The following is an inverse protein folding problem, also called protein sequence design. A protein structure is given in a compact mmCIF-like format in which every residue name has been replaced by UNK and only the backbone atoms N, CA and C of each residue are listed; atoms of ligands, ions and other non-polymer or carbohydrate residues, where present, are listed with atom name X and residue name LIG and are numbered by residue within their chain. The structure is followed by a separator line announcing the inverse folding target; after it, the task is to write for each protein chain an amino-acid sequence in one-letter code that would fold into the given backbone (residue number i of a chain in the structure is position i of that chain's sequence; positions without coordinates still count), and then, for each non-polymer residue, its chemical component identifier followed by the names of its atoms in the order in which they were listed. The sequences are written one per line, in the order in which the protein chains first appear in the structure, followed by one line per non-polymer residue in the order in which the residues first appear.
data_IF_348561027961
#
_entry.id   IF_348561027961
#
_cell.length_a   1.000
_cell.length_b   1.000
_cell.length_c   1.000
_cell.angle_alpha   90.00
_cell.angle_beta   90.00
_cell.angle_gamma   90.00
#
_symmetry.space_group_name_H-M   'P 1'
#
loop_
_entity.id
_entity.type
_entity.pdbx_description
1 polymer ?
#
# COMPACT_ATOMS: atom_id res chain seq x y z
N UNK A 1 23.33 -64.38 12.39
CA UNK A 1 23.19 -64.20 11.28
C UNK A 1 22.70 -62.72 11.05
N UNK A 2 23.37 -61.48 11.84
CA UNK A 2 24.31 -60.43 11.40
C UNK A 2 23.98 -59.90 10.38
N UNK A 3 24.29 -59.05 10.12
CA UNK A 3 24.85 -57.59 10.42
C UNK A 3 24.74 -56.19 10.61
N UNK A 4 25.09 -55.69 11.51
CA UNK A 4 24.65 -54.01 11.00
C UNK A 4 25.89 -53.99 10.05
N UNK A 5 25.70 -52.43 9.12
CA UNK A 5 26.54 -51.92 8.29
C UNK A 5 26.22 -50.61 8.61
N UNK A 6 26.70 -49.57 8.85
CA UNK A 6 27.12 -48.04 8.98
C UNK A 6 26.94 -47.17 7.54
N UNK A 7 26.63 -46.07 7.70
CA UNK A 7 26.95 -45.17 6.78
C UNK A 7 27.90 -44.75 5.39
N UNK A 8 27.66 -43.78 4.53
CA UNK A 8 28.76 -42.66 4.69
C UNK A 8 27.80 -41.20 4.07
N UNK A 9 27.38 -40.23 4.99
CA UNK A 9 27.56 -38.83 4.50
C UNK A 9 28.23 -38.33 2.87
N UNK A 10 27.06 -37.60 1.96
CA UNK A 10 27.91 -37.12 0.94
C UNK A 10 27.88 -35.68 1.14
N UNK A 11 28.89 -34.83 0.99
CA UNK A 11 28.67 -33.71 1.08
C UNK A 11 28.68 -33.39 -0.31
N UNK A 12 27.66 -32.57 -1.31
CA UNK A 12 27.26 -32.13 -2.30
C UNK A 12 27.68 -30.34 -2.30
N UNK A 13 28.57 -30.64 -3.00
CA UNK A 13 29.36 -29.14 -3.62
C UNK A 13 28.23 -28.55 -4.97
N UNK A 14 27.81 -27.22 -4.80
CA UNK A 14 26.96 -26.90 -5.91
C UNK A 14 27.64 -25.51 -6.49
N UNK A 15 27.87 -25.36 -8.25
CA UNK A 15 29.21 -25.16 -8.84
C UNK A 15 28.81 -23.47 -9.21
N UNK A 16 30.03 -22.79 -9.45
CA UNK A 16 30.34 -21.55 -9.34
C UNK A 16 29.78 -21.01 -10.86
N UNK A 17 29.15 -19.80 -11.15
CA UNK A 17 29.00 -19.07 -12.32
C UNK A 17 27.82 -18.07 -12.37
N UNK A 18 28.22 -16.79 -12.00
CA UNK A 18 28.90 -16.23 -12.75
C UNK A 18 29.40 -14.94 -12.76
N UNK A 19 30.72 -14.32 -12.59
CA UNK A 19 31.10 -13.08 -12.42
C UNK A 19 30.72 -12.22 -12.76
N UNK A 20 29.68 -11.15 -12.42
CA UNK A 20 29.90 -9.21 -12.38
C UNK A 20 31.50 -8.62 -11.61
N UNK A 21 31.91 -7.54 -12.38
CA UNK A 21 32.93 -7.36 -12.28
C UNK A 21 33.59 -6.53 -11.08
N UNK A 22 34.81 -7.61 -10.71
CA UNK A 22 35.02 -7.26 -9.08
C UNK A 22 35.72 -5.59 -9.20
N UNK A 23 35.54 -4.76 -10.01
CA UNK A 23 36.79 -3.22 -10.12
C UNK A 23 35.52 -2.38 -9.25
N UNK A 24 34.45 -2.71 -9.45
CA UNK A 24 33.44 -1.59 -8.70
C UNK A 24 33.41 -1.79 -7.11
N UNK A 25 33.65 -2.93 -6.85
CA UNK A 25 33.19 -3.02 -5.43
C UNK A 25 34.53 -3.38 -4.52
N UNK A 26 36.09 -3.40 -4.94
CA UNK A 26 37.13 -3.03 -4.32
C UNK A 26 37.21 -1.22 -4.00
N UNK A 27 36.90 -0.92 -4.64
CA UNK A 27 36.94 0.99 -4.53
C UNK A 27 36.09 1.03 -3.67
N UNK A 28 35.27 0.65 -2.65
CA UNK A 28 33.91 0.68 -1.45
C UNK A 28 34.58 0.24 -0.94
N UNK A 29 35.24 -1.36 -0.69
CA UNK A 29 35.66 -1.61 0.67
C UNK A 29 37.00 -1.04 1.61
N UNK A 30 37.38 -0.17 0.21
CA UNK A 30 38.27 0.93 1.14
C UNK A 30 37.98 2.37 1.93
N UNK A 31 36.88 2.33 2.06
CA UNK A 31 36.13 3.30 2.88
C UNK A 31 35.80 2.86 4.40
N UNK A 32 35.29 1.57 4.50
CA UNK A 32 34.90 1.59 5.82
C UNK A 32 35.51 0.61 6.86
N UNK A 33 34.90 0.56 7.84
CA UNK A 33 35.26 0.21 8.98
C UNK A 33 35.06 -1.88 9.13
N UNK A 34 35.89 -2.54 8.58
CA UNK A 34 35.87 -4.23 8.53
C UNK A 34 35.27 -4.80 9.99
N UNK A 35 34.25 -5.68 10.00
CA UNK A 35 33.88 -6.09 11.41
C UNK A 35 35.38 -7.43 11.55
N UNK A 36 35.19 -7.18 13.12
CA UNK A 36 36.51 -7.86 13.34
C UNK A 36 36.44 -9.80 12.99
N UNK A 37 37.43 -10.09 12.81
CA UNK A 37 37.17 -11.47 12.46
C UNK A 37 37.11 -12.65 13.60
N UNK A 38 36.05 -13.40 13.17
CA UNK A 38 35.08 -14.26 13.58
C UNK A 38 33.76 -14.15 13.69
N UNK A 39 32.92 -12.90 13.57
CA UNK A 39 31.84 -12.68 13.21
C UNK A 39 31.45 -13.05 12.02
N UNK A 40 30.77 -13.94 11.45
CA UNK A 40 30.26 -13.57 9.88
C UNK A 40 28.73 -12.43 10.55
N UNK A 41 28.33 -11.62 9.48
CA UNK A 41 27.61 -10.61 9.66
C UNK A 41 26.07 -11.39 8.96
N UNK A 42 24.96 -11.49 9.93
CA UNK A 42 24.07 -12.11 9.56
C UNK A 42 23.79 -11.41 8.14
N UNK A 43 24.06 -13.05 7.12
CA UNK A 43 23.04 -11.70 5.58
C UNK A 43 21.43 -12.26 5.95
N UNK A 44 21.18 -11.00 4.98
CA UNK A 44 19.76 -11.37 4.72
C UNK A 44 19.22 -12.24 3.97
N UNK A 45 20.00 -13.10 3.60
CA UNK A 45 19.85 -14.64 2.90
C UNK A 45 19.93 -15.74 4.05
N UNK A 46 19.99 -15.85 4.95
CA UNK A 46 19.98 -16.67 6.08
C UNK A 46 18.57 -17.30 6.49
N UNK A 47 17.47 -16.05 6.18
CA UNK A 47 16.39 -17.07 6.24
C UNK A 47 15.51 -17.25 5.33
N UNK A 48 14.69 -18.16 5.37
CA UNK A 48 14.04 -18.87 4.60
C UNK A 48 12.43 -18.25 4.65
N UNK A 49 12.08 -17.36 3.69
CA UNK A 49 10.51 -16.66 3.78
C UNK A 49 9.27 -17.68 2.75
N UNK A 50 8.92 -17.50 3.09
CA UNK A 50 7.50 -18.82 2.19
C UNK A 50 6.91 -17.91 1.15
N UNK A 51 6.75 -16.97 0.67
CA UNK A 51 5.96 -16.28 0.43
C UNK A 51 6.70 -15.99 -1.20
N UNK A 52 6.00 -16.66 -2.32
CA UNK A 52 6.13 -16.68 -3.90
C UNK A 52 6.37 -14.69 -4.20
N UNK A 53 7.34 -14.97 -5.27
CA UNK A 53 7.29 -13.54 -6.42
C UNK A 53 6.38 -13.18 -6.23
N UNK A 54 5.08 -13.67 -7.07
CA UNK A 54 3.84 -12.76 -7.61
C UNK A 54 3.20 -12.47 -6.50
N UNK A 55 3.14 -13.26 -5.49
CA UNK A 55 2.62 -12.48 -4.38
C UNK A 55 3.38 -11.73 -3.41
N UNK A 56 4.66 -11.34 -3.58
CA UNK A 56 5.35 -10.34 -3.09
C UNK A 56 5.17 -8.97 -3.69
N UNK A 57 4.72 -9.16 -5.07
CA UNK A 57 4.24 -8.21 -6.22
C UNK A 57 3.06 -7.87 -5.79
N UNK A 58 1.75 -8.64 -5.63
CA UNK A 58 0.49 -8.19 -5.28
C UNK A 58 0.74 -7.63 -3.70
N UNK A 59 1.40 -8.00 -3.00
CA UNK A 59 1.40 -7.38 -1.33
C UNK A 59 2.40 -5.98 -1.79
N UNK A 60 3.01 -5.75 -2.52
CA UNK A 60 3.82 -4.43 -2.28
C UNK A 60 2.82 -3.45 -3.32
N UNK A 61 2.49 -3.99 -4.66
CA UNK A 61 1.49 -3.43 -5.47
C UNK A 61 0.27 -2.77 -4.27
N UNK A 62 -0.05 -3.56 -3.67
CA UNK A 62 -1.15 -3.06 -2.91
C UNK A 62 -0.89 -2.07 -1.71
N UNK A 63 -0.53 -2.26 -1.31
CA UNK A 63 0.59 -1.33 -0.41
C UNK A 63 0.86 0.30 -1.52
N UNK A 64 1.70 0.23 -2.89
CA UNK A 64 1.66 1.49 -3.24
C UNK A 64 0.06 1.80 -3.45
N UNK A 65 -0.97 0.93 -4.60
CA UNK A 65 -2.30 1.35 -5.03
C UNK A 65 -2.77 2.85 -4.11
N UNK A 66 -3.08 2.10 -2.60
CA UNK A 66 -3.89 2.67 -1.56
C UNK A 66 -4.78 3.84 -1.55
N UNK A 67 -5.15 4.53 -1.06
CA UNK A 67 -6.05 5.35 -1.34
C UNK A 67 -5.83 6.48 -2.67
N UNK A 68 -4.49 6.92 -2.74
CA UNK A 68 -4.00 7.99 -3.45
C UNK A 68 -4.69 7.53 -4.96
N UNK A 69 -5.21 6.98 -5.38
CA UNK A 69 -5.61 6.82 -6.81
C UNK A 69 -6.84 7.62 -6.93
N UNK A 70 -7.38 7.58 -5.94
CA UNK A 70 -8.72 8.24 -6.20
C UNK A 70 -9.01 10.06 -6.41
N UNK A 71 -7.73 10.30 -5.65
CA UNK A 71 -6.96 12.05 -5.85
C UNK A 71 -6.10 12.50 -7.04
N UNK A 72 -6.03 11.21 -8.02
CA UNK A 72 -4.86 11.81 -9.35
C UNK A 72 -5.44 11.84 -10.65
N UNK A 73 -6.51 12.17 -10.38
CA UNK A 73 -7.75 12.83 -11.80
C UNK A 73 -7.69 14.05 -11.37
N UNK A 74 -7.45 14.24 -9.67
CA UNK A 74 -7.65 16.01 -9.11
C UNK A 74 -6.36 16.67 -9.76
N UNK A 75 -5.05 15.80 -9.22
CA UNK A 75 -4.39 15.92 -9.77
C UNK A 75 -3.83 16.26 -11.05
N UNK A 76 -4.61 15.70 -12.08
CA UNK A 76 -3.84 15.79 -13.31
C UNK A 76 -4.59 17.17 -13.88
N UNK A 77 -5.98 17.23 -13.15
CA UNK A 77 -6.48 18.29 -13.64
C UNK A 77 -6.16 20.06 -13.31
N UNK A 78 -5.20 19.71 -12.19
CA UNK A 78 -4.86 20.71 -12.08
C UNK A 78 -3.18 21.08 -12.27
N UNK A 79 -2.74 20.35 -13.30
CA UNK A 79 -1.64 20.20 -13.69
C UNK A 79 -1.64 20.49 -15.10
N UNK A 80 -2.14 19.37 -16.02
CA UNK A 80 -2.64 19.52 -17.13
C UNK A 80 -1.91 17.78 -17.61
N UNK A 81 -2.58 17.31 -18.43
CA UNK A 81 -2.19 15.99 -19.14
C UNK A 81 -0.24 15.90 -18.94
N UNK A 82 0.23 16.81 -19.91
CA UNK A 82 1.60 16.80 -20.35
C UNK A 82 2.83 16.55 -18.48
N UNK A 83 2.50 17.35 -18.14
CA UNK A 83 2.70 18.05 -16.82
C UNK A 83 3.09 16.64 -15.54
N UNK A 84 0.99 16.13 -15.55
CA UNK A 84 0.78 15.29 -14.91
C UNK A 84 1.62 14.10 -15.03
N UNK A 85 1.98 13.48 -16.55
CA UNK A 85 2.48 12.54 -16.50
C UNK A 85 4.04 12.62 -16.42
N UNK A 86 4.53 13.55 -16.75
CA UNK A 86 6.06 14.08 -16.09
C UNK A 86 6.02 14.31 -14.54
N UNK A 87 5.63 14.35 -13.90
CA UNK A 87 5.50 14.78 -12.86
C UNK A 87 5.52 12.51 -11.57
N UNK A 88 4.55 12.19 -12.40
CA UNK A 88 3.60 11.14 -12.50
C UNK A 88 5.10 9.90 -12.31
N UNK A 89 5.88 10.05 -13.75
CA UNK A 89 7.34 9.19 -13.91
C UNK A 89 8.52 9.63 -13.10
N UNK A 90 8.78 10.98 -12.65
CA UNK A 90 8.96 11.88 -12.21
C UNK A 90 9.12 10.82 -10.84
N UNK A 91 8.20 10.95 -9.87
CA UNK A 91 8.07 10.13 -8.78
C UNK A 91 8.15 8.66 -8.68
N UNK A 92 7.64 8.00 -9.70
CA UNK A 92 8.23 6.32 -10.12
C UNK A 92 9.44 6.03 -10.18
N UNK A 93 10.23 7.01 -11.07
CA UNK A 93 12.10 6.88 -10.76
C UNK A 93 12.36 7.24 -9.72
N UNK A 94 12.21 8.06 -9.13
CA UNK A 94 12.42 8.94 -7.59
C UNK A 94 12.10 7.56 -6.55
N UNK A 95 11.04 7.10 -6.81
CA UNK A 95 10.67 5.86 -5.60
C UNK A 95 11.24 4.56 -5.42
N UNK A 96 11.71 4.30 -7.34
CA UNK A 96 12.09 2.94 -7.54
C UNK A 96 13.61 3.26 -7.10
N UNK A 97 14.47 3.99 -7.43
CA UNK A 97 15.93 4.32 -6.96
C UNK A 97 15.80 4.39 -5.23
N UNK A 98 15.10 5.12 -4.98
CA UNK A 98 15.07 5.38 -3.83
C UNK A 98 14.74 3.79 -2.52
N UNK A 99 13.97 2.92 -3.47
CA UNK A 99 13.73 1.48 -3.24
C UNK A 99 15.33 0.94 -3.15
N UNK A 100 15.64 1.06 -4.16
CA UNK A 100 17.26 0.43 -4.99
C UNK A 100 18.10 0.70 -3.72
N UNK A 101 18.45 2.25 -3.33
CA UNK A 101 19.23 2.46 -2.20
C UNK A 101 18.83 1.89 -0.80
N UNK A 102 17.39 1.79 -0.45
CA UNK A 102 17.32 1.08 0.74
C UNK A 102 17.59 -0.23 0.93
N UNK A 103 17.51 -1.02 -0.42
CA UNK A 103 17.82 -2.33 -0.21
C UNK A 103 19.28 -2.79 -0.32
N UNK A 104 19.90 -1.87 -0.81
CA UNK A 104 21.43 -2.12 -0.92
C UNK A 104 22.20 -1.49 0.70
N UNK A 105 21.51 -0.85 1.36
CA UNK A 105 21.45 -0.30 2.70
C UNK A 105 21.17 -1.10 3.78
N UNK A 106 20.26 -1.55 3.74
CA UNK A 106 19.89 -3.20 4.46
C UNK A 106 20.28 -4.28 4.01
N UNK A 107 20.90 -4.54 2.63
CA UNK A 107 21.90 -6.20 2.55
C UNK A 107 23.55 -5.76 2.92
N UNK A 108 23.98 -4.46 3.03
CA UNK A 108 25.17 -4.48 3.41
C UNK A 108 25.37 -4.91 5.00
N UNK A 109 24.15 -4.01 5.55
CA UNK A 109 24.42 -4.06 7.27
C UNK A 109 23.38 -4.94 7.91
N UNK A 110 22.62 -6.01 7.22
CA UNK A 110 22.04 -7.25 7.47
C UNK A 110 20.36 -6.73 8.52
N UNK A 111 20.24 -5.44 8.34
CA UNK A 111 19.14 -5.17 8.81
C UNK A 111 17.88 -5.41 8.22
N UNK A 112 16.49 -5.89 9.18
CA UNK A 112 14.97 -6.44 8.90
C UNK A 112 14.16 -5.20 9.22
N UNK A 113 14.26 -3.92 9.52
CA UNK A 113 13.51 -2.83 10.54
C UNK A 113 14.14 -1.53 9.46
N UNK A 114 13.58 -0.96 9.09
CA UNK A 114 13.57 0.48 8.16
C UNK A 114 14.04 1.18 10.11
N UNK A 115 13.44 1.33 10.78
CA UNK A 115 13.85 2.09 12.48
C UNK A 115 15.19 1.90 12.92
N UNK A 116 15.70 0.31 12.56
CA UNK A 116 17.07 0.21 12.86
C UNK A 116 18.02 0.28 11.55
N UNK A 117 17.73 0.88 10.29
CA UNK A 117 18.74 1.44 9.90
C UNK A 117 18.75 2.98 9.93
N UNK A 118 17.95 3.36 10.46
CA UNK A 118 17.82 4.65 11.17
C UNK A 118 18.86 4.89 12.33
N UNK A 119 19.05 3.98 12.94
CA UNK A 119 19.73 3.63 14.09
C UNK A 119 21.03 3.65 13.61
N UNK A 120 21.57 2.60 12.83
CA UNK A 120 22.75 2.79 12.44
C UNK A 120 23.34 3.49 12.01
N UNK A 121 22.82 4.78 11.30
CA UNK A 121 23.05 5.88 10.38
C UNK A 121 23.30 6.65 10.97
N UNK A 122 22.18 7.53 12.47
CA UNK A 122 22.61 8.29 13.03
C UNK A 122 22.27 8.52 14.73
N UNK A 123 22.15 7.10 14.78
CA UNK A 123 22.07 6.26 16.39
C UNK A 123 20.36 6.79 16.70
N UNK A 124 20.21 7.23 18.14
CA UNK A 124 18.89 6.70 18.82
C UNK A 124 18.31 8.22 18.35
N UNK A 125 18.75 9.17 17.76
CA UNK A 125 17.95 10.23 17.26
C UNK A 125 17.52 9.62 15.40
N UNK A 126 18.18 8.98 14.89
CA UNK A 126 17.54 8.45 13.71
C UNK A 126 16.94 7.53 13.76
N UNK A 127 16.75 6.76 14.39
CA UNK A 127 15.80 5.35 15.16
C UNK A 127 14.49 6.49 15.51
N UNK A 128 14.66 7.52 15.99
CA UNK A 128 13.44 8.03 16.58
C UNK A 128 12.89 8.62 15.42
N UNK A 129 13.31 9.69 14.48
CA UNK A 129 12.90 10.27 13.62
C UNK A 129 12.57 9.16 12.71
N UNK A 130 13.22 8.41 11.44
CA UNK A 130 12.80 6.83 11.01
C UNK A 130 11.47 6.92 11.25
N UNK A 131 11.20 6.11 12.47
CA UNK A 131 10.25 5.62 12.99
C UNK A 131 8.93 6.75 12.98
N UNK A 132 9.53 7.80 13.84
CA UNK A 132 8.41 8.68 13.51
C UNK A 132 7.71 9.02 12.44
N UNK A 133 8.57 9.09 11.66
CA UNK A 133 7.95 9.59 9.68
C UNK A 133 7.29 8.06 9.57
N UNK A 134 7.22 7.40 9.39
CA UNK A 134 6.95 5.86 9.07
C UNK A 134 5.31 5.87 10.13
N UNK A 135 5.81 6.37 11.09
CA UNK A 135 4.28 6.56 11.93
C UNK A 135 3.37 7.46 11.42
N UNK A 136 4.14 8.73 11.00
CA UNK A 136 2.81 9.92 10.67
C UNK A 136 2.48 9.60 9.18
N UNK A 137 3.24 9.05 8.47
CA UNK A 137 2.70 8.29 7.04
C UNK A 137 1.86 6.82 7.26
N UNK A 138 2.10 6.67 8.23
CA UNK A 138 0.80 5.50 8.17
C UNK A 138 -0.39 5.89 8.70
N UNK A 139 -0.08 7.40 9.67
CA UNK A 139 -1.57 7.45 10.34
C UNK A 139 -2.46 8.35 8.99
N UNK A 140 -1.67 8.50 8.28
CA UNK A 140 -2.33 9.43 7.22
C UNK A 140 -2.65 8.58 6.28
N UNK A 141 -2.47 7.18 6.31
CA UNK A 141 -2.51 6.40 5.29
C UNK A 141 -4.08 5.99 5.75
N UNK A 142 -3.98 5.36 7.23
CA UNK A 142 -5.55 5.28 7.84
C UNK A 142 -6.46 5.75 7.46
N UNK A 143 -6.16 7.37 8.14
CA UNK A 143 -7.23 8.55 8.12
C UNK A 143 -7.80 8.27 6.35
N UNK A 144 -6.60 8.33 5.19
CA UNK A 144 -7.58 8.58 4.11
C UNK A 144 -7.97 7.26 3.86
N UNK A 145 -8.09 5.89 3.96
CA UNK A 145 -8.99 4.72 4.00
C UNK A 145 -10.01 4.68 4.76
N UNK A 146 -10.27 5.59 6.04
CA UNK A 146 -11.43 5.61 7.31
C UNK A 146 -12.37 6.53 6.61
N UNK A 147 -11.82 8.09 5.52
CA UNK A 147 -12.47 8.76 5.21
C UNK A 147 -13.24 8.30 3.85
N UNK A 148 -12.24 7.42 3.39
CA UNK A 148 -13.19 7.16 1.86
C UNK A 148 -14.04 5.72 2.21
N UNK A 149 -14.35 5.00 3.62
CA UNK A 149 -15.13 4.40 3.98
C UNK A 149 -16.55 5.65 4.58
N UNK A 150 -16.22 6.44 5.28
CA UNK A 150 -16.96 7.34 5.33
C UNK A 150 -17.56 8.43 4.23
N UNK A 151 -17.34 8.45 3.43
CA UNK A 151 -17.79 8.99 2.24
C UNK A 151 -18.61 8.43 1.16
N UNK A 152 -17.94 7.35 0.97
CA UNK A 152 -19.03 6.45 0.09
C UNK A 152 -19.63 5.41 0.43
N UNK A 153 -19.71 4.76 2.10
CA UNK A 153 -20.17 3.31 2.32
C UNK A 153 -21.71 4.00 2.87
N UNK A 154 -21.90 5.36 2.96
CA UNK A 154 -23.97 5.61 3.40
C UNK A 154 -23.91 5.89 1.65
N UNK A 155 -23.59 6.20 0.76
CA UNK A 155 -23.81 6.19 -0.48
C UNK A 155 -24.19 4.79 -0.77
N UNK A 156 -23.58 3.79 -0.96
CA UNK A 156 -23.37 2.29 -1.05
C UNK A 156 -25.30 1.82 -0.40
N UNK A 157 -25.15 2.70 0.72
CA UNK A 157 -26.50 2.14 1.79
C UNK A 157 -27.52 2.37 1.44
N UNK A 158 -27.48 4.05 0.80
CA UNK A 158 -28.96 4.59 0.51
C UNK A 158 -29.30 3.73 -1.08
N UNK A 159 -28.23 3.38 -2.02
CA UNK A 159 -28.91 2.84 -3.18
C UNK A 159 -29.70 1.10 -2.65
N UNK A 160 -29.03 0.84 -2.02
CA UNK A 160 -29.20 -0.93 -2.02
C UNK A 160 -30.77 -0.27 -0.81
N UNK A 161 -30.77 0.16 -0.28
CA UNK A 161 -32.19 -0.10 0.95
C UNK A 161 -33.58 0.64 -0.34
N UNK A 162 -33.25 0.96 -1.02
CA UNK A 162 -34.05 1.41 -2.15
C UNK A 162 -34.80 3.22 -1.31
N UNK A 163 -34.60 3.98 -2.54
CA UNK A 163 -34.51 5.47 -1.84
C UNK A 163 -35.85 6.25 -0.82
N UNK A 164 -36.54 5.20 -0.64
CA UNK A 164 -38.42 5.35 0.39
C UNK A 164 -37.53 5.31 1.48
N UNK A 165 -36.63 5.47 2.04
CA UNK A 165 -36.21 5.54 3.68
C UNK A 165 -35.74 7.31 3.68
N UNK A 166 -36.80 7.96 4.57
CA UNK A 166 -36.61 9.14 4.29
C UNK A 166 -35.77 10.18 4.91
N UNK A 167 -34.91 10.77 4.61
CA UNK A 167 -33.83 11.69 5.45
C UNK A 167 -33.51 11.82 7.26
N UNK A 168 -34.57 11.81 7.48
CA UNK A 168 -34.77 12.82 8.86
C UNK A 168 -34.39 11.63 10.06
N UNK A 169 -33.70 10.70 10.38
CA UNK A 169 -33.58 9.73 11.36
C UNK A 169 -32.62 8.56 11.47
N UNK A 170 -32.81 7.85 10.32
CA UNK A 170 -31.53 7.10 9.86
C UNK A 170 -30.08 7.06 10.39
N UNK A 171 -29.71 6.48 11.61
CA UNK A 171 -28.85 6.48 12.53
C UNK A 171 -27.15 6.02 11.28
N UNK A 172 -27.53 5.00 10.93
CA UNK A 172 -27.01 4.06 9.48
C UNK A 172 -26.88 4.61 8.24
N UNK A 173 -27.21 5.58 7.92
CA UNK A 173 -26.77 6.59 7.16
C UNK A 173 -25.54 8.17 7.28
N UNK A 174 -25.71 7.76 8.89
CA UNK A 174 -24.51 8.99 9.26
C UNK A 174 -22.97 8.42 9.09
N UNK A 175 -22.10 8.84 7.89
CA UNK A 175 -20.96 8.48 7.93
C UNK A 175 -20.28 8.59 8.94
N UNK A 176 -20.49 9.72 9.84
CA UNK A 176 -19.39 9.26 11.19
C UNK A 176 -19.87 8.50 12.12
N UNK A 177 -20.91 7.32 12.05
CA UNK A 177 -21.57 6.40 13.04
C UNK A 177 -21.04 5.29 12.33
N UNK A 178 -21.11 5.12 10.82
CA UNK A 178 -20.72 3.96 10.16
C UNK A 178 -19.22 3.45 10.18
N UNK A 179 -18.38 4.87 9.95
CA UNK A 179 -16.83 4.76 9.83
C UNK A 179 -16.79 4.08 11.59
N UNK A 180 -17.42 4.44 12.82
CA UNK A 180 -16.99 3.89 14.06
C UNK A 180 -17.29 2.25 14.03
N UNK A 181 -18.36 2.00 13.55
CA UNK A 181 -19.13 0.86 13.10
C UNK A 181 -18.24 -0.40 12.70
N UNK A 182 -18.03 0.12 11.44
CA UNK A 182 -16.92 -0.63 10.84
C UNK A 182 -15.67 -0.83 10.96
N UNK A 183 -15.24 0.48 11.87
CA UNK A 183 -13.49 0.54 12.75
C UNK A 183 -13.32 -0.29 14.26
N UNK A 184 -14.85 -0.50 14.34
CA UNK A 184 -14.64 -1.51 15.42
C UNK A 184 -14.82 -2.97 15.41
N UNK A 185 -15.90 -3.29 14.26
CA UNK A 185 -16.48 -4.46 13.87
C UNK A 185 -15.78 -5.14 12.85
N UNK A 186 -15.06 -4.15 11.95
CA UNK A 186 -14.25 -5.26 10.67
C UNK A 186 -12.70 -4.91 11.25
N UNK A 187 -12.26 -3.83 10.86
CA UNK A 187 -11.17 -3.46 10.22
C UNK A 187 -10.28 -3.82 12.01
N UNK A 188 -10.83 -3.06 13.13
CA UNK A 188 -10.24 -3.64 14.49
C UNK A 188 -9.77 -5.44 14.55
N UNK A 189 -10.98 -6.00 14.22
CA UNK A 189 -10.63 -7.33 14.30
C UNK A 189 -9.43 -7.82 13.31
N UNK A 190 -9.95 -7.45 12.27
CA UNK A 190 -8.46 -8.06 10.69
C UNK A 190 -7.20 -7.12 11.55
N UNK A 191 -6.95 -6.18 12.11
CA UNK A 191 -5.83 -5.67 12.67
C UNK A 191 -5.29 -6.35 13.61
N UNK A 192 -6.06 -7.11 14.11
CA UNK A 192 -5.55 -7.65 15.60
C UNK A 192 -5.12 -9.31 15.55
N UNK A 193 -5.41 -9.32 13.93
CA UNK A 193 -5.55 -11.09 13.26
C UNK A 193 -3.76 -11.19 13.41
N UNK A 194 -3.39 -12.56 14.00
CA UNK A 194 -1.67 -12.46 13.91
C UNK A 194 -1.40 -13.46 13.07
N UNK A 195 -1.53 -14.16 12.52
CA UNK A 195 -1.11 -15.06 11.31
C UNK A 195 -1.58 -14.45 9.67
N UNK A 196 -0.44 -13.61 9.11
CA UNK A 196 -1.22 -12.72 8.10
C UNK A 196 -0.48 -14.08 6.37
N UNK A 197 -0.59 -15.50 6.74
CA UNK A 197 -0.24 -16.01 5.57
C UNK A 197 -0.87 -16.23 4.73
N UNK A 198 -2.14 -15.84 4.77
CA UNK A 198 -2.88 -15.26 3.69
C UNK A 198 -2.72 -13.53 2.96
N UNK A 199 -1.75 -13.00 3.33
CA UNK A 199 -1.83 -11.74 2.94
C UNK A 199 -1.54 -11.05 1.66
N UNK A 200 -0.92 -11.86 0.95
CA UNK A 200 -0.42 -12.16 -0.70
C UNK A 200 -2.12 -12.48 -1.52
N UNK A 201 -2.93 -13.71 -1.08
CA UNK A 201 -4.42 -13.78 -1.42
C UNK A 201 -4.97 -12.59 -1.53
N UNK A 202 -5.30 -11.86 -0.36
CA UNK A 202 -5.99 -10.83 -0.05
C UNK A 202 -5.71 -9.60 -1.01
N UNK A 203 -4.35 -9.04 -0.98
CA UNK A 203 -3.61 -8.48 -1.47
C UNK A 203 -4.09 -8.46 -3.30
N UNK A 204 -3.66 -9.81 -3.92
CA UNK A 204 -4.37 -9.78 -5.32
C UNK A 204 -5.57 -9.85 -5.65
N UNK A 205 -6.45 -10.21 -4.38
CA UNK A 205 -7.93 -9.74 -4.63
C UNK A 205 -8.31 -8.47 -4.45
N UNK A 206 -7.95 -7.25 -3.58
CA UNK A 206 -7.70 -5.90 -4.02
C UNK A 206 -7.50 -5.49 -4.98
N UNK A 207 -6.19 -5.96 -5.63
CA UNK A 207 -5.83 -5.46 -7.02
C UNK A 207 -7.05 -5.68 -7.88
N UNK A 208 -7.37 -6.89 -8.06
CA UNK A 208 -8.68 -7.42 -8.72
C UNK A 208 -9.60 -6.22 -8.97
N UNK A 209 -10.32 -5.89 -8.10
CA UNK A 209 -10.85 -4.77 -7.53
C UNK A 209 -10.99 -3.33 -8.18
N UNK A 210 -9.53 -3.09 -8.43
CA UNK A 210 -8.80 -2.18 -8.69
C UNK A 210 -8.93 -1.73 -10.06
N UNK A 211 -8.48 -2.83 -10.56
CA UNK A 211 -8.42 -3.19 -12.26
C UNK A 211 -9.70 -2.97 -12.44
N UNK A 212 -10.75 -3.23 -11.82
CA UNK A 212 -12.24 -3.19 -11.94
C UNK A 212 -12.79 -1.70 -12.27
N UNK A 213 -12.41 -1.38 -11.12
CA UNK A 213 -12.30 0.44 -10.97
C UNK A 213 -12.03 0.70 -12.05
N UNK A 214 -10.75 0.61 -12.67
CA UNK A 214 -9.84 1.63 -13.47
C UNK A 214 -10.93 0.68 -14.96
N UNK A 215 -11.05 -0.42 -14.93
CA UNK A 215 -11.85 -0.39 -16.49
C UNK A 215 -13.34 0.09 -16.27
N UNK A 216 -14.01 0.38 -15.93
CA UNK A 216 -15.36 1.46 -14.83
C UNK A 216 -15.06 2.26 -15.24
N UNK A 217 -14.10 3.21 -15.05
CA UNK A 217 -13.70 4.61 -15.37
C UNK A 217 -13.46 4.73 -17.05
N UNK A 218 -12.25 3.94 -17.69
CA UNK A 218 -12.51 3.88 -18.91
C UNK A 218 -13.78 3.58 -19.94
N UNK A 219 -14.38 2.86 -19.27
CA UNK A 219 -16.04 2.49 -19.86
C UNK A 219 -16.99 3.85 -19.79
N UNK A 220 -16.61 4.48 -18.48
CA UNK A 220 -17.60 5.75 -18.27
C UNK A 220 -17.16 7.02 -18.81
N UNK A 221 -15.39 7.17 -19.23
CA UNK A 221 -15.26 7.82 -20.29
C UNK A 221 -15.94 7.61 -21.84
N UNK A 222 -16.27 6.56 -21.99
CA UNK A 222 -16.84 6.54 -23.35
C UNK A 222 -17.92 6.61 -23.32
N UNK A 223 -19.09 6.41 -22.24
CA UNK A 223 -20.38 6.28 -22.03
C UNK A 223 -20.75 7.64 -21.77
N UNK A 224 -20.37 8.47 -21.23
CA UNK A 224 -20.61 9.96 -20.77
C UNK A 224 -19.25 10.22 -21.61
N UNK A 225 -20.54 11.86 -22.99
CA UNK A 225 -20.27 12.32 -23.59
C UNK A 225 -20.34 13.90 -23.38
N UNK A 226 -19.59 14.56 -23.75
CA UNK A 226 -19.17 16.10 -23.28
C UNK A 226 -19.91 16.51 -24.68
N UNK A 227 -20.42 17.74 -24.16
CA UNK A 227 -20.83 18.20 -22.83
C UNK A 227 -22.06 17.32 -21.92
N UNK A 228 -21.72 17.42 -20.81
CA UNK A 228 -23.20 16.95 -20.15
C UNK A 228 -24.08 17.12 -20.60
N UNK A 229 -24.35 16.90 -21.40
CA UNK A 229 -26.06 17.43 -21.74
C UNK A 229 -27.14 16.83 -20.50
N UNK A 230 -27.59 18.07 -20.09
CA UNK A 230 -28.81 18.17 -19.15
C UNK A 230 -29.89 17.32 -19.34
N UNK A 231 -29.74 15.76 -19.65
CA UNK A 231 -30.47 14.72 -19.79
C UNK A 231 -31.31 14.38 -18.36
N UNK A 232 -32.73 15.09 -18.03
CA UNK A 232 -33.51 15.23 -16.95
C UNK A 232 -32.98 15.24 -15.74
N UNK A 233 -32.37 15.82 -15.47
CA UNK A 233 -31.76 15.84 -14.18
C UNK A 233 -32.01 17.68 -13.86
N UNK A 234 -32.96 17.78 -12.83
CA UNK A 234 -33.68 18.68 -12.24
C UNK A 234 -31.88 19.90 -11.19
N UNK A 235 -30.84 19.93 -11.91
CA UNK A 235 -30.12 20.54 -11.34
C UNK A 235 -30.26 21.95 -12.17
N UNK A 236 -30.34 23.03 -11.90
CA UNK A 236 -30.86 24.13 -12.55
C UNK A 236 -29.70 24.58 -13.27
N UNK A 237 -30.09 24.84 -14.14
CA UNK A 237 -28.64 24.97 -15.23
C UNK A 237 -28.44 26.46 -14.83
N UNK A 238 -27.28 26.78 -13.55
CA UNK A 238 -26.40 27.86 -13.81
C UNK A 238 -26.26 28.44 -15.06
N UNK A 239 -27.01 29.22 -15.58
CA UNK A 239 -26.50 30.33 -16.59
C UNK A 239 -24.90 30.77 -16.32
N UNK A 240 -23.79 30.78 -17.38
CA UNK A 240 -22.68 31.27 -17.21
C UNK A 240 -21.28 30.76 -18.01
N UNK A 241 -21.53 29.63 -17.82
CA UNK A 241 -20.30 28.40 -18.06
C UNK A 241 -20.69 28.27 -20.03
N UNK A 242 -19.64 28.68 -20.73
CA UNK A 242 -19.50 28.13 -21.72
C UNK A 242 -18.53 26.49 -21.15
N UNK A 243 -18.95 25.58 -21.11
CA UNK A 243 -18.16 23.86 -20.52
C UNK A 243 -17.22 23.86 -21.38
N UNK A 244 -16.09 24.04 -21.82
CA UNK A 244 -15.29 24.27 -22.85
C UNK A 244 -14.75 22.90 -22.26
N UNK A 245 -15.02 21.61 -22.73
CA UNK A 245 -14.62 20.66 -23.12
C UNK A 245 -13.00 20.20 -23.48
N UNK A 246 -12.09 21.22 -22.85
CA UNK A 246 -10.97 21.19 -23.68
C UNK A 246 -10.09 20.54 -22.76
N UNK A 247 -9.21 19.89 -23.53
CA UNK A 247 -7.83 18.63 -22.77
C UNK A 247 -6.75 19.98 -22.66
N UNK A 248 -6.46 20.08 -21.25
CA UNK A 248 -5.17 21.23 -20.91
C UNK A 248 -3.94 20.31 -20.93
N UNK A 249 -2.88 20.83 -21.76
CA UNK A 249 -1.95 19.69 -21.88
C UNK A 249 -0.87 20.08 -20.72
N UNK A 250 -0.56 21.53 -20.30
CA UNK A 250 -0.17 22.02 -19.41
C UNK A 250 -1.12 22.95 -18.57
N UNK A 251 -1.13 23.20 -17.13
CA UNK A 251 -1.67 24.17 -16.20
C UNK A 251 -1.05 24.50 -14.90
N UNK A 252 -0.77 25.54 -14.55
CA UNK A 252 0.31 25.83 -13.28
C UNK A 252 -0.93 26.78 -12.75
N UNK A 253 -1.57 26.41 -11.81
CA UNK A 253 -2.38 26.91 -10.92
C UNK A 253 -1.94 26.86 -9.06
N UNK A 254 -2.00 28.03 -8.41
CA UNK A 254 -1.64 27.23 -6.88
C UNK A 254 -2.14 26.19 -5.97
N UNK A 255 -2.67 25.60 -7.21
CA UNK A 255 -3.62 24.10 -6.28
C UNK A 255 -2.29 23.15 -7.30
N UNK A 256 -1.86 23.10 -8.20
CA UNK A 256 -0.45 22.67 -8.81
C UNK A 256 0.53 22.46 -8.07
N UNK A 257 0.77 23.01 -7.03
CA UNK A 257 1.52 22.53 -5.78
C UNK A 257 1.23 21.13 -4.99
N UNK A 258 -0.19 21.05 -4.79
CA UNK A 258 -0.58 19.91 -4.04
C UNK A 258 -0.61 18.48 -4.86
N UNK A 259 -0.24 18.80 -6.11
CA UNK A 259 -0.26 17.62 -7.01
C UNK A 259 1.11 16.81 -6.26
N UNK A 260 1.95 17.51 -6.27
CA UNK A 260 3.54 16.83 -5.62
C UNK A 260 3.08 16.01 -4.84
N UNK A 261 3.07 16.35 -3.75
CA UNK A 261 2.48 15.47 -2.58
C UNK A 261 1.29 14.56 -2.47
N UNK A 262 0.60 14.55 -3.40
CA UNK A 262 -0.47 13.82 -3.78
C UNK A 262 0.09 12.61 -4.28
N UNK A 263 1.16 12.62 -5.52
CA UNK A 263 2.31 11.36 -6.13
C UNK A 263 2.96 11.14 -5.27
N UNK A 264 3.81 12.25 -4.70
CA UNK A 264 4.58 11.85 -3.37
C UNK A 264 4.10 10.39 -2.43
N UNK A 265 2.42 10.66 -1.95
CA UNK A 265 2.28 9.67 -0.83
C UNK A 265 1.87 8.45 -1.56
N UNK A 266 1.36 8.55 -2.78
CA UNK A 266 0.58 7.86 -4.32
C UNK A 266 1.84 6.28 -4.43
N UNK A 267 3.08 6.67 -4.19
CA UNK A 267 4.23 6.90 -4.41
C UNK A 267 5.07 5.75 -3.38
N UNK A 268 4.70 6.43 -2.36
CA UNK A 268 5.48 5.96 -0.90
C UNK A 268 5.06 4.32 -0.41
N UNK A 269 6.21 3.48 -0.55
CA UNK A 269 5.84 1.88 -0.29
C UNK A 269 6.98 1.44 0.83
N UNK A 270 7.95 2.53 0.86
CA UNK A 270 8.82 2.05 1.37
C UNK A 270 9.32 1.29 2.76
N UNK A 271 8.16 1.95 4.14
CA UNK A 271 7.98 1.27 5.01
C UNK A 271 8.15 -0.56 5.10
N UNK A 272 6.77 -0.74 3.81
CA UNK A 272 6.33 -2.36 3.42
C UNK A 272 7.67 -3.31 3.35
N UNK A 273 8.51 -2.16 2.18
CA UNK A 273 9.82 -2.89 1.98
C UNK A 273 10.55 -3.97 1.75
N UNK A 274 10.49 -3.85 3.29
CA UNK A 274 11.87 -4.57 4.83
C UNK A 274 10.93 -5.65 4.60
N UNK A 275 9.77 -5.53 5.75
CA UNK A 275 8.56 -6.54 5.93
C UNK A 275 8.62 -7.89 5.05
N UNK A 276 8.06 -6.55 3.41
CA UNK A 276 7.81 -8.06 2.08
C UNK A 276 9.11 -8.47 2.09
N UNK A 277 10.19 -7.70 2.14
CA UNK A 277 11.57 -8.77 1.79
C UNK A 277 12.13 -9.71 2.65
N UNK A 278 11.50 -9.65 4.16
CA UNK A 278 11.99 -10.81 5.14
C UNK A 278 10.88 -12.17 5.06
N UNK A 279 9.59 -11.77 3.77
CA UNK A 279 8.72 -12.86 3.59
C UNK A 279 8.81 -13.58 2.19
N UNK A 280 9.77 -13.05 1.74
CA UNK A 280 9.84 -13.56 0.64
C UNK A 280 10.91 -14.65 0.44
N UNK A 281 10.25 -15.97 -0.78
CA UNK A 281 10.66 -17.15 -0.84
C UNK A 281 12.37 -16.54 -1.38
N UNK A 282 13.47 -17.51 -0.67
CA UNK A 282 15.02 -16.92 -1.36
C UNK A 282 15.23 -15.90 -1.45
N UNK A 283 15.17 -15.27 -0.47
CA UNK A 283 15.20 -13.58 -0.43
C UNK A 283 16.95 -13.17 -0.85
N UNK A 284 16.34 -12.40 -2.10
CA UNK A 284 17.81 -11.66 -2.14
C UNK A 284 17.80 -10.11 -3.19
N UNK A 285 18.43 -9.55 -3.27
CA UNK A 285 18.48 -7.95 -3.35
C UNK A 285 17.95 -8.10 -4.74
N UNK A 286 18.36 -8.50 -5.80
CA UNK A 286 17.84 -8.55 -7.17
C UNK A 286 16.46 -9.03 -7.33
N UNK A 287 16.15 -10.08 -6.43
CA UNK A 287 15.05 -10.71 -6.36
C UNK A 287 13.56 -9.80 -6.12
N UNK A 288 14.22 -8.89 -4.51
CA UNK A 288 13.21 -8.04 -4.55
C UNK A 288 13.06 -6.56 -4.67
N UNK A 289 14.27 -5.95 -5.85
CA UNK A 289 14.24 -4.98 -6.50
C UNK A 289 13.63 -5.22 -7.69
N UNK A 290 13.87 -7.10 -8.30
CA UNK A 290 12.49 -6.54 -9.34
C UNK A 290 11.33 -6.98 -8.60
N UNK A 291 10.89 -7.25 -7.77
CA UNK A 291 9.25 -7.32 -7.17
C UNK A 291 8.95 -5.47 -7.04
N UNK A 292 9.98 -5.12 -6.45
CA UNK A 292 9.76 -3.38 -6.40
C UNK A 292 9.62 -2.57 -7.82
N UNK A 293 10.53 -2.58 -8.47
CA UNK A 293 10.32 -2.23 -10.27
C UNK A 293 9.12 -2.80 -10.95
N UNK A 294 8.43 -4.16 -10.59
CA UNK A 294 7.52 -4.85 -11.60
C UNK A 294 6.36 -4.19 -10.58
N UNK A 295 6.09 -3.65 -9.49
CA UNK A 295 5.16 -3.04 -8.61
C UNK A 295 4.76 -1.83 -8.96
N UNK A 296 6.31 -0.97 -8.67
CA UNK A 296 5.93 0.36 -9.73
C UNK A 296 5.59 0.53 -10.86
N UNK A 297 5.64 -0.50 -11.44
CA UNK A 297 5.52 -0.27 -13.45
C UNK A 297 3.92 -0.34 -13.60
N UNK A 298 3.54 -1.59 -12.87
CA UNK A 298 2.24 -1.76 -12.76
C UNK A 298 1.37 -0.72 -11.81
N UNK A 299 1.71 -0.27 -10.98
CA UNK A 299 1.21 0.81 -10.53
C UNK A 299 1.28 1.74 -11.36
N UNK A 300 2.40 2.61 -12.06
CA UNK A 300 2.44 3.56 -12.73
C UNK A 300 1.44 3.02 -13.80
N UNK A 301 1.28 2.42 -14.58
CA UNK A 301 0.22 2.23 -16.01
C UNK A 301 -1.23 2.34 -15.13
N UNK A 302 -1.38 1.82 -13.88
CA UNK A 302 -3.08 2.15 -13.53
C UNK A 302 -2.89 3.28 -12.95
N UNK A 303 -2.29 4.44 -12.42
CA UNK A 303 -2.35 5.35 -12.19
C UNK A 303 -2.61 6.41 -13.47
N UNK A 304 -1.66 6.15 -13.98
CA UNK A 304 -1.66 6.84 -15.63
C UNK A 304 -3.21 6.97 -16.32
N UNK A 305 -3.59 5.78 -16.67
CA UNK A 305 -4.47 5.40 -16.70
C UNK A 305 -5.76 6.30 -16.11
N UNK A 306 -6.10 5.51 -14.52
CA UNK A 306 -7.07 5.78 -14.01
C UNK A 306 -6.71 7.61 -14.18
N UNK A 307 -5.86 8.13 -14.27
CA UNK A 307 -6.14 9.81 -14.10
C UNK A 307 -6.45 10.71 -15.32
N UNK A 308 -5.64 9.68 -16.46
CA UNK A 308 -6.09 10.12 -17.70
C UNK A 308 -7.61 10.14 -17.71
N UNK A 309 -8.39 8.96 -17.87
CA UNK A 309 -9.67 8.68 -17.86
C UNK A 309 -10.50 9.22 -16.85
N UNK A 310 -9.80 9.72 -15.85
CA UNK A 310 -11.09 10.17 -15.29
C UNK A 310 -10.89 11.46 -15.01
N UNK A 311 -9.55 12.47 -15.75
CA UNK A 311 -9.53 14.20 -16.27
C UNK A 311 -10.62 13.75 -17.00
N UNK A 312 -10.37 12.62 -18.17
CA UNK A 312 -10.82 13.10 -19.32
C UNK A 312 -12.40 13.24 -19.41
N UNK A 313 -12.65 12.60 -18.08
CA UNK A 313 -14.41 12.59 -17.88
C UNK A 313 -15.10 14.17 -17.92
N UNK A 314 -14.45 14.99 -16.66
CA UNK A 314 -14.86 15.34 -15.81
C UNK A 314 -13.98 16.96 -16.32
N UNK A 315 -12.83 16.74 -16.91
CA UNK A 315 -11.84 17.83 -17.56
C UNK A 315 -11.66 18.76 -15.96
N UNK A 316 -12.12 20.41 -15.74
CA UNK A 316 -11.76 21.14 -15.36
C UNK A 316 -12.38 20.90 -14.09
N UNK A 317 -13.85 20.57 -13.75
CA UNK A 317 -14.48 20.12 -12.56
C UNK A 317 -14.41 18.85 -11.66
N UNK A 318 -13.47 18.19 -11.83
CA UNK A 318 -12.98 17.18 -10.94
C UNK A 318 -12.29 17.79 -9.52
N UNK A 319 -13.30 16.83 -9.10
CA UNK A 319 -12.96 16.86 -7.09
C UNK A 319 -12.01 16.28 -6.99
N UNK A 320 -11.31 16.03 -5.76
CA UNK A 320 -10.75 15.15 -5.28
C UNK A 320 -10.87 14.50 -4.61
N UNK A 321 -12.37 14.18 -4.78
CA UNK A 321 -12.42 12.58 -4.73
C UNK A 321 -13.15 12.08 -6.03
N UNK A 322 -12.79 11.29 -7.01
CA UNK A 322 -13.12 11.20 -8.20
C UNK A 322 -14.27 10.09 -8.49
N UNK A 323 -14.67 9.38 -7.11
CA UNK A 323 -15.62 8.60 -6.75
C UNK A 323 -17.08 9.06 -6.42
N UNK A 324 -17.03 10.47 -5.77
CA UNK A 324 -18.51 11.24 -5.48
C UNK A 324 -18.89 11.82 -6.50
N UNK A 325 -18.43 12.18 -7.99
CA UNK A 325 -18.61 12.71 -9.40
C UNK A 325 -19.28 11.93 -10.04
N UNK A 326 -19.56 10.82 -9.97
CA UNK A 326 -20.39 9.86 -10.69
C UNK A 326 -21.63 9.72 -9.92
N UNK A 327 -23.08 9.50 -10.73
CA UNK A 327 -24.09 9.23 -10.49
C UNK A 327 -24.30 8.12 -9.28
N UNK A 328 -25.31 8.42 -8.72
CA UNK A 328 -25.90 7.78 -7.73
C UNK A 328 -26.63 6.66 -8.39
N UNK A 329 -27.19 6.80 -8.83
CA UNK A 329 -28.36 5.83 -9.54
C UNK A 329 -27.66 4.76 -10.25
N UNK A 330 -26.26 5.00 -10.89
CA UNK A 330 -26.38 3.96 -11.75
C UNK A 330 -25.59 2.43 -11.14
N UNK A 331 -25.68 1.41 -11.26
CA UNK A 331 -25.59 0.20 -10.88
C UNK A 331 -24.29 -0.27 -10.99
N UNK A 332 -23.60 0.28 -11.78
CA UNK A 332 -22.04 -0.17 -12.82
C UNK A 332 -21.04 0.80 -11.50
N UNK A 333 -21.58 2.04 -10.94
CA UNK A 333 -20.77 3.08 -10.36
C UNK A 333 -20.81 2.43 -8.70
N UNK A 334 -22.55 1.48 -8.45
CA UNK A 334 -22.40 1.39 -6.82
C UNK A 334 -21.51 -0.14 -6.91
N UNK A 335 -20.98 -1.07 -7.86
CA UNK A 335 -20.74 -1.84 -8.23
C UNK A 335 -19.21 -1.66 -7.78
N UNK A 336 -18.44 -0.28 -8.64
CA UNK A 336 -17.11 0.06 -8.16
C UNK A 336 -16.77 0.28 -6.78
N UNK A 337 -18.09 1.06 -6.22
CA UNK A 337 -17.78 1.98 -4.88
C UNK A 337 -17.75 0.73 -4.16
N UNK A 338 -18.37 -0.17 -4.25
CA UNK A 338 -18.58 -1.80 -3.24
C UNK A 338 -17.10 -2.48 -3.11
N UNK A 339 -16.35 -2.27 -4.43
CA UNK A 339 -14.74 -2.81 -5.10
C UNK A 339 -14.03 -1.86 -4.29
N UNK A 340 -14.27 -1.05 -4.75
CA UNK A 340 -13.09 0.74 -3.72
C UNK A 340 -13.12 0.37 -2.24
N UNK A 341 -14.37 -0.31 -1.34
CA UNK A 341 -14.85 -0.18 -0.28
C UNK A 341 -13.74 -1.53 0.30
N UNK A 342 -14.14 -2.91 -0.43
CA UNK A 342 -13.83 -3.81 -0.38
C UNK A 342 -11.82 -4.22 -0.43
N UNK A 343 -11.80 -3.44 -1.18
CA UNK A 343 -10.42 -3.28 -1.81
C UNK A 343 -9.29 -2.32 -0.67
N UNK A 344 -10.03 -1.14 -0.11
CA UNK A 344 -9.60 -0.10 1.05
C UNK A 344 -9.38 -1.03 2.52
N UNK A 345 -10.94 -2.24 2.73
CA UNK A 345 -10.98 -2.76 4.10
C UNK A 345 -9.80 -3.80 4.10
N UNK A 346 -9.03 -4.12 2.79
CA UNK A 346 -8.52 -5.79 2.47
C UNK A 346 -7.08 -5.05 2.50
N UNK A 347 -6.56 -3.73 2.45
CA UNK A 347 -5.62 -2.96 2.56
C UNK A 347 -5.41 -2.55 4.06
N UNK A 348 -5.74 -2.52 4.42
CA UNK A 348 -5.46 -1.78 6.06
C UNK A 348 -4.91 -2.78 6.85
N UNK A 349 -5.29 -4.20 6.69
CA UNK A 349 -4.02 -5.27 7.72
C UNK A 349 -2.45 -4.76 7.30
N UNK A 350 -2.34 -4.92 5.95
CA UNK A 350 -1.01 -4.56 5.26
C UNK A 350 -0.24 -3.71 5.86
N UNK A 351 -1.34 -2.85 5.81
CA UNK A 351 -0.19 -1.00 6.28
C UNK A 351 0.03 -0.78 7.90
N UNK A 352 -1.19 -1.86 8.22
CA UNK A 352 -1.01 -1.82 10.10
C UNK A 352 -0.15 -2.78 10.26
N UNK A 353 0.16 -3.32 9.83
CA UNK A 353 1.69 -4.54 10.08
C UNK A 353 3.12 -3.89 10.43
N UNK A 354 3.55 -2.95 9.18
CA UNK A 354 4.51 -2.28 10.44
C UNK A 354 4.42 -1.62 10.92
N UNK A 355 3.34 -0.64 11.45
CA UNK A 355 3.02 0.15 12.31
C UNK A 355 3.08 -0.80 13.37
N UNK A 356 2.72 -1.89 13.86
CA UNK A 356 2.84 -3.00 15.15
C UNK A 356 4.16 -3.16 15.34
N UNK A 357 4.67 -3.72 14.47
CA UNK A 357 5.64 -4.10 14.44
C UNK A 357 6.81 -2.72 15.29
N UNK A 358 6.31 -1.71 14.59
CA UNK A 358 7.44 -0.51 14.77
C UNK A 358 6.94 -0.28 16.53
N UNK A 359 5.76 0.24 16.90
CA UNK A 359 5.62 0.05 18.26
C UNK A 359 6.01 -0.88 19.33
N UNK A 360 5.86 -1.97 18.63
CA UNK A 360 6.69 -2.93 19.39
C UNK A 360 7.75 -3.19 19.99
N UNK A 361 8.67 -2.14 18.64
CA UNK A 361 10.00 -2.17 19.09
C UNK A 361 10.19 -0.96 19.82
N UNK A 362 9.65 0.08 19.54
CA UNK A 362 9.69 1.39 20.35
C UNK A 362 9.04 1.48 21.68
N UNK A 363 7.79 0.55 21.77
CA UNK A 363 7.75 0.59 23.83
C UNK A 363 8.55 -0.62 24.15
N UNK A 364 8.91 -1.79 23.62
CA UNK A 364 9.47 -2.86 24.46
C UNK A 364 10.78 -3.29 23.70
N UNK A 365 11.32 -2.32 23.75
CA UNK A 365 12.76 -2.60 22.88
C UNK A 365 13.37 -4.38 23.45
N UNK A 366 13.25 -5.18 24.55
CA UNK A 366 13.82 -5.77 25.46
C UNK A 366 13.53 -7.04 25.71
N UNK A 367 11.55 -7.20 25.84
CA UNK A 367 11.35 -8.67 26.25
C UNK A 367 10.31 -8.92 25.29
N UNK A 368 10.60 -10.41 25.56
CA UNK A 368 9.72 -11.55 24.34
C UNK A 368 8.37 -11.32 25.07
N UNK A 369 7.55 -11.67 23.50
CA UNK A 369 5.60 -11.52 23.74
C UNK A 369 5.39 -11.90 24.94
N UNK A 370 4.29 -11.44 25.87
CA UNK A 370 3.75 -11.84 26.54
C UNK A 370 2.49 -11.06 26.52
N UNK A 371 1.67 -12.07 27.07
CA UNK A 371 -0.32 -12.04 27.03
C UNK A 371 -0.86 -10.96 27.61
N UNK A 372 -0.39 -10.36 28.92
CA UNK A 372 -0.90 -9.62 30.13
C UNK A 372 -1.18 -7.88 28.90
N UNK A 373 0.43 -7.97 28.00
CA UNK A 373 0.37 -6.81 27.25
C UNK A 373 0.11 -6.64 25.72
N UNK A 374 -0.76 -7.47 25.65
CA UNK A 374 -1.72 -7.71 24.10
C UNK A 374 -2.76 -7.59 24.66
N UNK A 375 -3.22 -7.80 25.55
CA UNK A 375 -4.86 -7.58 26.17
C UNK A 375 -4.79 -5.88 26.82
N UNK A 376 -3.98 -5.57 27.10
CA UNK A 376 -3.87 -3.59 27.08
C UNK A 376 -3.55 -2.95 26.17
N UNK A 377 -3.42 -3.40 25.13
CA UNK A 377 -3.50 -2.66 23.50
C UNK A 377 -4.99 -3.08 23.05
N UNK A 378 -5.34 -4.35 23.36
CA UNK A 378 -6.91 -4.55 22.23
C UNK A 378 -7.71 -5.22 23.84
N UNK A 379 -8.86 -5.06 24.04
CA UNK A 379 -9.81 -5.07 25.03
C UNK A 379 -9.93 -6.97 24.39
N UNK A 380 -9.97 -7.74 24.80
CA UNK A 380 -10.41 -9.17 25.18
C UNK A 380 -11.36 -9.96 23.93
N UNK A 381 -10.82 -11.57 24.01
CA UNK A 381 -11.29 -12.64 24.04
C UNK A 381 -11.05 -13.74 24.27
N UNK A 382 -11.13 -14.27 25.49
CA UNK A 382 -10.26 -15.52 25.91
C UNK A 382 -10.20 -16.58 25.41
N UNK A 383 -11.60 -16.96 24.96
CA UNK A 383 -11.94 -18.65 24.73
C UNK A 383 -11.11 -19.84 24.03
N UNK A 384 -10.64 -19.22 23.14
CA UNK A 384 -10.18 -20.19 22.06
C UNK A 384 -8.31 -20.75 21.45
N UNK A 385 -7.78 -20.34 22.42
CA UNK A 385 -6.79 -21.16 22.46
C UNK A 385 -6.25 -21.76 24.03
N UNK A 386 -6.64 -22.77 24.06
CA UNK A 386 -5.99 -23.49 24.90
C UNK A 386 -5.51 -24.75 24.57
N UNK A 387 -5.23 -25.41 23.19
CA UNK A 387 -5.01 -26.85 22.76
C UNK A 387 -3.57 -26.61 21.97
N UNK A 388 -3.18 -26.00 22.22
CA UNK A 388 -1.58 -25.83 21.77
C UNK A 388 0.16 -25.88 22.37
N UNK A 389 -0.42 -26.15 23.78
CA UNK A 389 0.82 -25.60 24.37
C UNK A 389 1.36 -27.09 25.15
N UNK A 390 0.86 -28.22 24.60
CA UNK A 390 1.42 -29.28 25.37
C UNK A 390 2.67 -30.20 24.96
N UNK A 391 3.09 -29.53 23.89
CA UNK A 391 4.21 -30.52 22.94
C UNK A 391 5.73 -29.85 23.26
N UNK A 392 5.77 -28.72 24.17
CA UNK A 392 7.37 -28.62 24.37
C UNK A 392 7.66 -28.79 25.85
N UNK A 393 7.57 -29.61 26.65
CA UNK A 393 8.56 -29.87 27.76
C UNK A 393 9.61 -30.70 27.96
#
# INVERSE_FOLDING_TARGET
MELMMEEPRMNGLVPRGLREPEQSQAELDGFLPQPPPGNKAVQFSDFEGKTSLGMSVFNLSNAIMGSGILGLAYAMANTGVLLFLAFLLCMALLSAYSIHLLLTCASFIGIRAYEELGHRAFGTSGKVAAAGVICLHNIGAMSSYLYIIKSELPLVIRTLLDSKVTESSSWFLNGNVLIIIVSIGIILPLALMRHLGYLGYTSGLSLTFMVFFLASVIYKKFSIQCPLTSGNWTMEPRKGLNESCEVRLITINSQTAYTIPILAFAFVCHPEVLPIYTELHRPSQRRMQNVANMSIGAMFLMYGLTATFGYLTFFGHVEAEMLHMYSQTDLLILCVRLAVLMAVTLTVPVVLFPIRRAIQRLLFPSKAFSWPRHGTIAPRAPHLCQHSCHLRA
#
